data_IF_243977744250
#
_entry.id   IF_243977744250
#
_cell.length_a   1.000
_cell.length_b   1.000
_cell.length_c   1.000
_cell.angle_alpha   90.00
_cell.angle_beta   90.00
_cell.angle_gamma   90.00
#
_symmetry.space_group_name_H-M   'P 1'
#
loop_
_entity.id
_entity.type
_entity.pdbx_description
1 polymer ?
#
# COMPACT_ATOMS: atom_id res chain seq x y z
N UNK A 1 28.62 -6.17 -11.88
CA UNK A 1 27.26 -5.50 -11.94
C UNK A 1 26.98 -6.02 -10.25
N UNK A 2 27.29 -4.84 -9.11
CA UNK A 2 26.91 -5.14 -7.37
C UNK A 2 25.60 -6.02 -7.36
N UNK A 3 25.40 -7.04 -6.66
CA UNK A 3 24.45 -7.79 -6.65
C UNK A 3 22.92 -6.59 -5.37
N UNK A 4 22.36 -6.14 -6.47
CA UNK A 4 20.90 -5.81 -6.53
C UNK A 4 20.29 -6.70 -5.26
N UNK A 5 20.21 -6.02 -4.07
CA UNK A 5 19.32 -6.61 -2.67
C UNK A 5 18.32 -6.91 -3.46
N UNK A 6 17.63 -7.69 -3.77
CA UNK A 6 15.83 -7.55 -5.03
C UNK A 6 15.58 -8.47 -3.13
N UNK A 7 14.40 -8.38 -3.43
CA UNK A 7 13.51 -9.44 -2.37
C UNK A 7 13.17 -9.97 -3.14
N UNK A 8 12.87 -11.36 -2.32
CA UNK A 8 12.42 -12.64 -3.55
C UNK A 8 10.91 -12.01 -4.70
N UNK A 9 10.05 -11.14 -3.79
CA UNK A 9 9.00 -11.06 -4.73
C UNK A 9 9.53 -9.84 -5.87
N UNK A 10 10.40 -9.18 -5.44
CA UNK A 10 10.96 -8.17 -6.67
C UNK A 10 11.46 -9.06 -7.77
N UNK A 11 12.40 -9.84 -6.89
CA UNK A 11 13.07 -10.39 -7.98
C UNK A 11 12.54 -11.49 -9.21
N UNK A 12 11.30 -11.66 -8.74
CA UNK A 12 10.51 -12.74 -8.94
C UNK A 12 9.88 -12.06 -10.72
N UNK A 13 9.80 -10.40 -9.76
CA UNK A 13 8.97 -9.84 -11.34
C UNK A 13 10.12 -9.06 -12.17
N UNK A 14 11.69 -8.91 -11.77
CA UNK A 14 12.63 -8.41 -12.33
C UNK A 14 13.39 -9.54 -13.27
N UNK A 15 13.10 -11.30 -12.82
CA UNK A 15 13.41 -12.06 -13.68
C UNK A 15 12.66 -11.87 -15.06
N UNK A 16 11.32 -12.16 -14.71
CA UNK A 16 9.53 -11.91 -15.56
C UNK A 16 10.05 -10.64 -17.10
N UNK A 17 10.20 -9.80 -16.25
CA UNK A 17 10.35 -8.69 -17.55
C UNK A 17 11.17 -9.14 -18.56
N UNK A 18 11.01 -8.24 -19.76
CA UNK A 18 11.83 -8.78 -21.36
C UNK A 18 13.23 -8.38 -20.75
N UNK A 19 13.83 -7.42 -20.08
CA UNK A 19 15.15 -7.22 -20.49
C UNK A 19 16.00 -6.84 -18.91
N UNK A 20 16.26 -7.33 -19.07
CA UNK A 20 17.19 -7.12 -16.96
C UNK A 20 18.22 -6.40 -17.51
N UNK A 21 18.87 -6.15 -18.69
CA UNK A 21 20.25 -4.96 -18.75
C UNK A 21 18.92 -3.47 -18.06
N UNK A 22 20.34 -2.94 -16.73
CA UNK A 22 19.79 -1.66 -16.65
C UNK A 22 21.26 -1.19 -16.59
N UNK A 23 20.90 0.30 -17.49
CA UNK A 23 21.90 1.09 -17.11
C UNK A 23 21.95 2.59 -16.17
N UNK A 24 20.71 2.12 -15.61
CA UNK A 24 20.63 3.48 -14.72
C UNK A 24 21.47 3.20 -13.32
N UNK A 25 21.54 3.80 -12.18
CA UNK A 25 21.89 3.98 -10.75
C UNK A 25 21.27 3.66 -10.12
N UNK A 26 19.91 3.85 -10.13
CA UNK A 26 18.51 3.37 -9.42
C UNK A 26 17.78 1.91 -10.13
N UNK A 27 17.51 0.99 -9.60
CA UNK A 27 17.31 -0.44 -9.78
C UNK A 27 15.52 0.05 -9.77
N UNK A 28 15.03 -0.45 -11.27
CA UNK A 28 13.75 -0.18 -11.74
C UNK A 28 13.61 -2.01 -12.17
N UNK A 29 12.17 -2.17 -12.12
CA UNK A 29 11.13 -3.33 -12.57
C UNK A 29 10.44 -2.42 -13.88
N UNK A 30 10.25 -3.46 -15.31
CA UNK A 30 9.57 -2.57 -15.60
C UNK A 30 8.01 -3.72 -15.71
N UNK A 31 6.99 -3.04 -15.79
CA UNK A 31 6.10 -3.33 -15.98
C UNK A 31 4.76 -3.22 -16.66
N UNK A 32 3.87 -3.34 -17.29
CA UNK A 32 3.34 -3.51 -18.57
C UNK A 32 2.23 -2.94 -18.47
N UNK A 33 1.57 -3.01 -17.34
CA UNK A 33 0.01 -2.58 -17.21
C UNK A 33 0.13 -2.12 -15.42
N UNK A 34 -1.20 -0.85 -15.28
CA UNK A 34 -1.23 -0.81 -13.65
C UNK A 34 -1.86 -1.84 -12.89
N UNK A 35 -2.70 -3.01 -13.63
CA UNK A 35 -3.15 -4.14 -12.62
C UNK A 35 -1.63 -5.06 -12.03
N UNK A 36 -0.55 -5.10 -12.88
CA UNK A 36 0.10 -5.93 -12.32
C UNK A 36 1.38 -4.70 -11.57
N UNK A 37 1.31 -3.65 -11.67
CA UNK A 37 1.77 -2.81 -11.04
C UNK A 37 1.40 -3.09 -9.22
N UNK A 38 0.23 -2.90 -9.36
CA UNK A 38 -0.53 -3.14 -7.89
C UNK A 38 -0.65 -4.24 -7.73
N UNK A 39 -0.36 -5.48 -7.86
CA UNK A 39 0.24 -6.65 -7.78
C UNK A 39 1.50 -7.09 -7.08
N UNK A 40 2.41 -6.89 -7.68
CA UNK A 40 4.05 -6.17 -7.35
C UNK A 40 4.09 -5.19 -6.11
N UNK A 41 3.34 -4.68 -6.39
CA UNK A 41 3.95 -2.93 -4.72
C UNK A 41 2.33 -3.84 -4.02
N UNK A 42 1.00 -4.94 -4.00
CA UNK A 42 0.51 -6.02 -2.90
C UNK A 42 1.19 -6.78 -2.41
N UNK A 43 2.23 -7.47 -3.14
CA UNK A 43 2.95 -8.50 -2.37
C UNK A 43 4.24 -8.10 -2.26
N UNK A 44 4.93 -6.79 -2.74
CA UNK A 44 5.88 -6.55 -1.80
C UNK A 44 5.48 -5.72 -0.27
N UNK A 45 4.50 -5.35 -0.36
CA UNK A 45 4.01 -4.34 1.06
C UNK A 45 3.60 -5.66 2.05
N UNK A 46 2.87 -6.66 1.46
CA UNK A 46 2.89 -7.67 2.31
C UNK A 46 4.04 -8.91 3.11
N UNK A 47 4.86 -8.98 2.08
CA UNK A 47 6.07 -9.14 2.63
C UNK A 47 6.89 -8.25 3.86
N UNK A 48 6.87 -6.95 3.12
CA UNK A 48 7.36 -6.28 4.48
C UNK A 48 6.55 -6.35 5.73
N UNK A 49 4.91 -5.91 5.48
CA UNK A 49 4.24 -6.61 6.87
C UNK A 49 4.75 -7.42 7.61
N UNK A 50 4.80 -8.20 6.94
CA UNK A 50 5.42 -9.70 7.57
C UNK A 50 6.68 -9.75 8.43
N UNK A 51 7.77 -8.70 7.98
CA UNK A 51 9.20 -8.68 8.66
C UNK A 51 8.76 -7.15 9.80
N UNK A 52 7.57 -6.75 9.52
CA UNK A 52 7.49 -5.50 10.15
C UNK A 52 5.93 -5.42 11.09
N UNK A 53 5.56 -6.42 11.82
CA UNK A 53 4.02 -6.16 11.76
C UNK A 53 3.64 -4.61 12.42
N UNK A 54 4.49 -4.11 12.90
CA UNK A 54 4.29 -2.75 13.98
C UNK A 54 4.79 -1.59 13.34
N UNK A 55 5.26 -1.79 12.03
CA UNK A 55 5.63 -0.45 11.00
C UNK A 55 4.91 0.27 11.05
N UNK A 56 5.72 1.55 10.71
CA UNK A 56 4.63 3.01 10.12
C UNK A 56 4.47 3.32 8.78
N UNK A 57 3.81 3.14 8.35
CA UNK A 57 3.33 3.43 6.95
C UNK A 57 2.86 4.74 6.40
N UNK A 58 2.89 4.92 5.03
CA UNK A 58 1.58 5.97 4.51
C UNK A 58 1.61 5.89 3.12
N UNK A 59 0.25 5.96 2.79
CA UNK A 59 0.26 5.45 1.94
C UNK A 59 -0.84 6.61 0.93
N UNK A 60 -0.49 6.78 -0.61
CA UNK A 60 -1.21 7.59 -1.21
C UNK A 60 -2.58 7.41 -1.57
N UNK A 61 -3.42 8.66 -1.59
CA UNK A 61 -4.81 8.95 -2.24
C UNK A 61 -4.69 8.90 -3.69
N UNK A 62 -5.92 8.84 -4.08
CA UNK A 62 -6.53 8.72 -5.86
C UNK A 62 -6.60 7.44 -6.20
N UNK A 63 -5.86 7.46 -7.68
CA UNK A 63 -6.84 6.59 -8.35
C UNK A 63 -5.19 5.43 -8.58
N UNK A 64 -4.26 5.99 -8.65
CA UNK A 64 -2.91 5.21 -8.83
C UNK A 64 -2.62 4.09 -7.83
N UNK A 65 -2.79 4.15 -6.26
CA UNK A 65 -3.27 2.84 -5.53
C UNK A 65 -4.57 2.48 -5.94
N UNK A 66 -5.41 2.60 -6.34
CA UNK A 66 -6.71 1.58 -6.88
C UNK A 66 -6.20 0.16 -7.13
N UNK A 67 -5.42 -0.25 -7.84
CA UNK A 67 -5.11 -1.83 -7.87
C UNK A 67 -4.01 -2.47 -6.92
N UNK A 68 -3.13 -1.27 -6.33
CA UNK A 68 -2.60 -2.26 -5.45
C UNK A 68 -3.84 -2.22 -3.58
N UNK A 69 -4.37 -1.46 -3.54
CA UNK A 69 -5.59 -1.25 -2.52
C UNK A 69 -6.25 -2.51 -3.07
N UNK A 70 -6.82 -2.90 -4.05
CA UNK A 70 -7.97 -3.75 -4.68
C UNK A 70 -7.25 -5.59 -4.29
N UNK A 71 -5.97 -5.47 -5.00
CA UNK A 71 -5.18 -6.74 -4.93
C UNK A 71 -4.89 -7.33 -3.12
N UNK A 72 -4.30 -5.91 -2.60
CA UNK A 72 -4.57 -6.22 -1.09
C UNK A 72 -5.06 -6.57 0.18
N UNK A 73 -6.49 -6.25 -0.64
CA UNK A 73 -7.59 -6.63 0.32
C UNK A 73 -8.18 -7.93 -0.23
N UNK A 74 -8.06 -8.11 -1.41
CA UNK A 74 -8.03 -9.60 -1.93
C UNK A 74 -6.79 -10.80 -1.87
N UNK A 75 -6.17 -10.36 -1.73
CA UNK A 75 -5.56 -11.67 -0.80
C UNK A 75 -5.60 -11.60 0.47
N UNK A 76 -5.89 -10.84 1.23
CA UNK A 76 -5.90 -10.51 2.70
C UNK A 76 -7.88 -11.38 3.13
N UNK A 77 -8.25 -11.18 1.94
CA UNK A 77 -9.86 -11.88 2.50
C UNK A 77 -9.73 -13.21 2.25
N UNK A 78 -8.73 -13.59 0.87
CA UNK A 78 -8.93 -15.10 0.33
C UNK A 78 -7.80 -15.70 0.60
N UNK A 79 -6.98 -15.46 1.82
CA UNK A 79 -5.80 -15.84 2.17
C UNK A 79 -5.53 -17.86 2.19
N UNK A 80 -6.53 -18.60 2.67
CA UNK A 80 -6.69 -19.77 2.05
C UNK A 80 -7.16 -20.32 1.10
N UNK A 81 -7.30 -19.46 -0.48
CA UNK A 81 -7.52 -20.03 -1.63
C UNK A 81 -6.56 -20.15 -2.51
N UNK A 82 -6.67 -22.00 -2.82
CA UNK A 82 -5.04 -22.22 -3.67
C UNK A 82 -5.07 -21.67 -5.06
N UNK A 83 -5.76 -20.97 -5.66
CA UNK A 83 -5.36 -20.09 -6.83
C UNK A 83 -4.50 -18.80 -6.38
N UNK A 84 -4.80 -17.86 -5.59
CA UNK A 84 -3.98 -17.02 -4.68
C UNK A 84 -3.16 -17.62 -3.96
N UNK A 85 -3.23 -18.35 -3.14
CA UNK A 85 -1.86 -19.12 -2.83
C UNK A 85 -0.69 -19.27 -3.64
N UNK A 86 -1.21 -20.14 -4.85
CA UNK A 86 -0.41 -20.38 -5.93
C UNK A 86 0.11 -19.08 -6.65
N UNK A 87 -0.41 -17.98 -7.08
CA UNK A 87 -0.29 -16.96 -7.55
C UNK A 87 1.09 -15.92 -6.58
N UNK A 88 0.87 -16.04 -5.14
CA UNK A 88 1.69 -15.42 -4.42
C UNK A 88 2.81 -16.56 -4.58
N UNK A 89 3.01 -17.69 -4.12
CA UNK A 89 4.23 -18.46 -4.20
C UNK A 89 5.08 -18.25 -5.69
N UNK A 90 4.00 -18.03 -7.31
CA UNK A 90 4.55 -18.30 -8.13
C UNK A 90 5.31 -16.47 -8.20
N UNK A 91 4.99 -15.43 -7.47
CA UNK A 91 5.30 -14.47 -7.62
C UNK A 91 6.24 -13.94 -6.72
N UNK A 92 6.76 -14.43 -5.93
CA UNK A 92 8.00 -14.72 -4.43
C UNK A 92 7.60 -14.20 -3.16
N UNK A 93 5.95 -14.20 -2.94
CA UNK A 93 5.54 -14.02 -2.00
C UNK A 93 5.79 -15.05 -0.86
N UNK A 94 6.43 -15.85 -0.41
CA UNK A 94 6.98 -17.08 0.57
C UNK A 94 6.32 -17.29 1.88
N UNK A 95 5.16 -16.43 2.21
CA UNK A 95 4.79 -16.23 3.47
C UNK A 95 3.68 -17.21 4.05
N UNK A 96 3.84 -18.33 5.10
CA UNK A 96 2.85 -19.42 5.19
C UNK A 96 1.21 -18.48 6.06
N UNK A 97 1.62 -17.20 6.79
CA UNK A 97 0.31 -17.01 7.36
C UNK A 97 0.07 -15.56 7.00
N UNK A 98 -1.34 -15.16 6.87
CA UNK A 98 -2.08 -13.69 6.61
C UNK A 98 -1.26 -13.49 7.48
N UNK A 99 -0.06 -11.85 6.78
CA UNK A 99 -0.22 -10.69 7.69
C UNK A 99 -1.38 -9.90 8.52
N UNK A 100 -1.16 -9.82 10.00
CA UNK A 100 -2.11 -9.27 10.46
C UNK A 100 -1.48 -7.55 10.38
N UNK A 101 -2.37 -6.66 9.50
CA UNK A 101 -2.10 -5.50 9.39
C UNK A 101 -2.45 -3.85 10.55
N UNK A 102 -3.28 -4.98 11.75
CA UNK A 102 -4.01 -4.34 12.64
C UNK A 102 -3.16 -3.32 13.45
N UNK A 103 -1.45 -3.77 13.77
CA UNK A 103 -0.77 -3.60 14.38
C UNK A 103 0.38 -2.44 13.68
N UNK A 104 0.25 -2.11 12.50
CA UNK A 104 0.87 -1.05 11.93
C UNK A 104 0.25 0.46 12.01
N UNK A 105 1.09 1.39 12.05
CA UNK A 105 0.59 2.70 12.60
C UNK A 105 0.97 3.26 11.01
N UNK A 106 -0.57 3.84 11.08
CA UNK A 106 -0.20 4.72 9.48
C UNK A 106 -0.34 5.95 9.70
N UNK A 107 0.16 6.98 9.17
CA UNK A 107 0.22 8.42 8.61
C UNK A 107 -0.22 8.99 7.44
N UNK A 108 -0.92 9.87 7.64
CA UNK A 108 -1.94 10.45 6.41
C UNK A 108 -0.67 11.55 5.54
N UNK A 109 -0.27 11.12 4.14
CA UNK A 109 0.60 12.51 3.43
C UNK A 109 -0.06 14.05 3.93
N UNK A 110 -1.30 14.09 3.01
CA UNK A 110 -2.25 15.34 2.81
C UNK A 110 -3.14 15.10 2.72
N UNK A 111 -4.09 16.47 2.78
CA UNK A 111 -5.35 16.71 3.15
C UNK A 111 -5.86 18.60 2.24
N UNK A 112 -7.05 18.15 1.62
CA UNK A 112 -7.01 19.69 1.33
C UNK A 112 -7.48 20.20 2.25
N UNK A 113 -7.04 21.48 2.69
CA UNK A 113 -6.85 22.41 3.90
C UNK A 113 -7.94 23.51 3.34
N UNK A 114 -9.33 24.03 3.44
CA UNK A 114 -9.85 23.40 5.24
C UNK A 114 -11.21 22.54 4.62
N UNK A 115 -10.98 21.84 3.79
CA UNK A 115 -11.77 21.07 3.45
C UNK A 115 -12.53 20.11 4.83
N UNK A 116 -13.83 19.90 4.65
CA UNK A 116 -14.56 19.29 5.23
C UNK A 116 -14.34 17.76 5.54
N UNK A 117 -13.50 17.15 6.58
CA UNK A 117 -13.54 15.33 6.50
C UNK A 117 -14.65 14.47 6.04
N UNK A 118 -16.27 14.91 6.23
CA UNK A 118 -16.77 14.10 5.87
C UNK A 118 -17.17 14.69 4.85
N UNK A 119 -16.33 15.10 3.55
CA UNK A 119 -17.04 14.83 2.48
C UNK A 119 -16.29 13.87 1.99
N UNK A 120 -16.72 13.61 0.39
CA UNK A 120 -16.28 11.97 0.00
C UNK A 120 -14.82 12.59 -0.84
N UNK A 121 -14.67 13.48 -1.07
CA UNK A 121 -13.60 14.65 -1.89
C UNK A 121 -12.42 14.43 -0.80
N UNK A 122 -12.59 14.00 0.50
CA UNK A 122 -11.31 14.48 1.40
C UNK A 122 -10.88 13.07 1.40
N UNK A 123 -9.41 13.64 2.03
CA UNK A 123 -8.67 12.18 2.11
C UNK A 123 -8.92 11.71 3.28
N UNK A 124 -8.92 12.18 4.27
CA UNK A 124 -9.05 11.44 5.19
C UNK A 124 -10.40 10.26 5.34
N UNK A 125 -11.42 10.82 4.65
CA UNK A 125 -12.42 9.53 4.41
C UNK A 125 -12.11 8.53 3.37
N UNK A 126 -11.47 9.02 2.87
CA UNK A 126 -10.52 7.82 1.36
C UNK A 126 -9.83 7.51 2.44
N UNK A 127 -8.90 7.30 3.31
CA UNK A 127 -7.67 6.80 4.13
C UNK A 127 -8.96 6.04 5.16
N UNK A 128 -9.91 6.46 5.83
CA UNK A 128 -10.63 5.72 7.00
C UNK A 128 -11.31 4.83 5.97
N UNK A 129 -12.08 4.72 4.65
CA UNK A 129 -12.63 3.78 3.77
C UNK A 129 -11.87 2.76 2.89
N UNK A 130 -10.69 2.88 2.25
CA UNK A 130 -9.61 2.18 1.93
C UNK A 130 -8.33 1.37 2.45
N UNK A 131 -7.74 2.45 3.46
CA UNK A 131 -7.19 1.78 3.81
C UNK A 131 -7.23 1.16 5.38
N UNK A 132 -7.75 2.26 6.12
CA UNK A 132 -8.43 1.74 7.76
C UNK A 132 -9.11 0.65 7.57
N UNK A 133 -10.48 0.76 7.31
CA UNK A 133 -11.48 -0.39 7.13
C UNK A 133 -11.20 -1.63 6.01
N UNK A 134 -10.24 -1.44 4.96
CA UNK A 134 -10.42 -1.74 4.00
C UNK A 134 -8.82 -3.14 4.44
N UNK A 135 -7.91 -2.38 4.97
CA UNK A 135 -7.05 -3.33 5.63
C UNK A 135 -7.12 -3.59 7.27
N UNK A 136 -8.28 -3.32 8.08
CA UNK A 136 -8.38 -3.61 9.25
C UNK A 136 -7.16 -3.19 10.32
N UNK A 137 -6.97 -1.87 9.88
CA UNK A 137 -6.20 -1.30 10.81
C UNK A 137 -6.96 -0.07 11.97
N UNK A 138 -6.95 -0.05 13.19
CA UNK A 138 -7.67 0.34 14.45
C UNK A 138 -7.57 2.30 13.72
N UNK A 139 -8.31 2.83 14.41
CA UNK A 139 -8.39 4.51 14.44
C UNK A 139 -7.58 4.84 15.05
N UNK A 140 -7.37 4.21 16.46
CA UNK A 140 -6.33 4.30 17.06
C UNK A 140 -4.50 3.97 16.60
N UNK A 141 -4.62 3.29 15.66
CA UNK A 141 -3.43 3.35 15.10
C UNK A 141 -3.04 4.40 13.95
N UNK A 142 -4.10 5.60 13.77
CA UNK A 142 -3.85 6.23 13.12
C UNK A 142 -3.32 7.92 12.97
N UNK A 143 -2.57 8.26 12.67
CA UNK A 143 -2.26 9.55 12.48
C UNK A 143 -3.09 10.17 11.18
N UNK A 144 -3.98 11.15 11.48
CA UNK A 144 -4.69 11.74 10.45
C UNK A 144 -5.13 13.18 10.35
N UNK A 145 -5.18 13.73 9.22
CA UNK A 145 -5.12 15.11 8.98
C UNK A 145 -7.07 15.23 9.05
N UNK A 146 -7.25 15.93 10.81
CA UNK A 146 -8.66 15.97 10.98
C UNK A 146 -8.66 18.13 10.70
N UNK A 147 -9.23 18.16 9.46
CA UNK A 147 -9.23 19.73 9.21
C UNK A 147 -10.63 20.71 9.97
N UNK A 148 -11.30 20.15 10.58
CA UNK A 148 -12.18 20.94 11.55
C UNK A 148 -10.95 21.10 13.08
N UNK A 149 -10.31 20.57 13.12
CA UNK A 149 -9.06 20.30 14.49
C UNK A 149 -8.56 21.40 14.42
N UNK A 150 -7.90 22.16 12.88
CA UNK A 150 -6.58 23.01 12.59
C UNK A 150 -8.08 24.38 12.35
N UNK A 151 -7.80 25.67 13.22
CA UNK A 151 -8.12 26.60 13.32
C UNK A 151 -7.95 27.48 12.13
N UNK A 152 -8.40 28.04 11.48
CA UNK A 152 -8.28 28.85 10.43
C UNK A 152 -7.45 30.25 10.90
N UNK A 153 -6.98 30.96 9.89
CA UNK A 153 -6.28 32.11 10.28
C UNK A 153 -7.17 33.06 10.14
N UNK A 154 -7.34 33.92 11.21
CA UNK A 154 -7.70 35.32 11.95
C UNK A 154 -9.17 34.85 11.75
N UNK A 155 -9.50 33.68 12.46
CA UNK A 155 -10.62 33.08 12.83
C UNK A 155 -11.67 33.41 11.73
N UNK A 156 -11.42 33.28 10.65
CA UNK A 156 -12.33 33.08 9.25
C UNK A 156 -13.12 31.78 9.39
N UNK A 157 -14.50 32.20 8.93
CA UNK A 157 -15.25 30.52 8.49
C UNK A 157 -15.23 30.36 7.31
N UNK A 158 -16.18 29.74 6.62
CA UNK A 158 -16.80 29.11 5.29
C UNK A 158 -18.13 28.99 5.52
#
# INVERSE_FOLDING_TARGET
>A
MKNKNWTSVEQAFFIAQASQVQTTKIPYICLDNFPDLGLLTSLRFLEWVSENPEGVISLPTGKTPEYFIKWTCHLLNYWENKELESLRKKNGLDISKSPDLSQLKFVQIDEFYPLNPSQHNSFINYVNTYYLEGFGIPHDQALLINCNEIPLAHEKHW
#
